data_IF_005349943496
#
_entry.id   IF_005349943496
#
_cell.length_a   1.000
_cell.length_b   1.000
_cell.length_c   1.000
_cell.angle_alpha   90.00
_cell.angle_beta   90.00
_cell.angle_gamma   90.00
#
_symmetry.space_group_name_H-M   'P 1'
#
loop_
_entity.id
_entity.type
_entity.pdbx_description
1 polymer ?
#
# COMPACT_ATOMS: atom_id res chain seq x y z
N UNK A 1 3.80 -5.98 -13.01
CA UNK A 1 4.40 -6.93 -14.02
C UNK A 1 5.02 -7.54 -13.59
N UNK A 2 5.80 -9.25 -13.86
CA UNK A 2 7.23 -9.74 -13.44
C UNK A 2 7.89 -10.33 -14.71
N UNK A 3 8.67 -10.47 -13.99
CA UNK A 3 9.80 -10.74 -14.99
C UNK A 3 10.67 -12.02 -13.90
N UNK A 4 10.82 -13.29 -14.71
CA UNK A 4 11.33 -14.61 -14.43
C UNK A 4 12.54 -14.65 -14.42
N UNK A 5 12.97 -15.68 -14.05
CA UNK A 5 14.48 -16.04 -14.47
C UNK A 5 14.92 -16.48 -15.95
N UNK A 6 13.71 -17.37 -16.46
CA UNK A 6 13.53 -17.75 -17.76
C UNK A 6 13.63 -16.17 -18.54
N UNK A 7 13.29 -14.78 -17.76
CA UNK A 7 13.52 -13.48 -18.84
C UNK A 7 11.71 -13.99 -19.16
N UNK A 8 10.74 -14.24 -19.36
CA UNK A 8 9.72 -14.45 -19.59
C UNK A 8 8.81 -13.76 -18.85
N UNK A 9 8.52 -13.03 -19.54
CA UNK A 9 7.23 -11.46 -18.59
C UNK A 9 5.92 -11.73 -18.66
N UNK A 10 5.33 -11.46 -17.35
CA UNK A 10 4.16 -11.86 -17.26
C UNK A 10 3.56 -10.46 -16.63
N UNK A 11 2.02 -10.04 -16.78
CA UNK A 11 1.47 -9.39 -16.35
C UNK A 11 0.36 -9.66 -15.80
N UNK A 12 0.01 -9.35 -14.63
CA UNK A 12 -1.24 -9.24 -13.57
C UNK A 12 -2.09 -8.27 -13.94
N UNK A 13 -3.34 -8.59 -14.19
CA UNK A 13 -4.45 -7.25 -14.79
C UNK A 13 -5.36 -7.72 -13.61
N UNK A 14 -5.90 -6.40 -12.85
CA UNK A 14 -7.27 -6.28 -12.17
C UNK A 14 -8.56 -7.10 -13.04
N UNK A 15 -9.40 -8.45 -12.60
CA UNK A 15 -10.14 -8.93 -13.10
C UNK A 15 -9.98 -10.12 -14.16
N UNK A 16 -8.87 -10.04 -14.96
CA UNK A 16 -8.19 -10.88 -15.54
C UNK A 16 -7.07 -11.90 -15.24
N UNK A 17 -6.18 -11.44 -14.04
CA UNK A 17 -5.49 -12.36 -13.71
C UNK A 17 -3.95 -12.18 -14.62
N UNK A 18 -2.81 -13.32 -13.30
CA UNK A 18 -1.46 -13.22 -14.30
C UNK A 18 -1.81 -14.06 -15.95
N UNK A 19 -0.97 -13.12 -16.57
CA UNK A 19 -1.03 -13.41 -18.18
C UNK A 19 0.59 -13.37 -18.66
N UNK A 20 0.79 -14.51 -19.40
CA UNK A 20 2.23 -14.63 -20.06
C UNK A 20 2.01 -13.41 -21.31
N UNK A 21 2.88 -12.96 -21.47
CA UNK A 21 3.08 -11.98 -22.84
C UNK A 21 3.67 -12.11 -24.13
N UNK A 22 4.20 -13.24 -23.53
CA UNK A 22 4.71 -13.82 -24.83
C UNK A 22 5.95 -13.28 -24.92
N UNK A 23 6.32 -12.37 -24.45
CA UNK A 23 8.13 -11.35 -24.76
C UNK A 23 8.67 -11.92 -23.79
N UNK A 24 10.04 -12.06 -23.92
CA UNK A 24 10.91 -12.78 -23.20
C UNK A 24 12.54 -11.80 -23.01
N UNK A 25 12.86 -11.18 -22.04
CA UNK A 25 13.67 -10.14 -21.99
C UNK A 25 15.43 -11.04 -21.59
N UNK A 26 16.03 -10.75 -22.17
CA UNK A 26 17.87 -11.24 -22.05
C UNK A 26 18.09 -11.09 -20.56
N UNK A 27 19.27 -11.81 -20.26
CA UNK A 27 19.66 -11.48 -18.98
C UNK A 27 20.54 -10.08 -18.96
N UNK A 28 20.85 -9.57 -20.17
CA UNK A 28 21.55 -8.58 -20.17
C UNK A 28 20.61 -7.34 -19.85
N UNK A 29 19.31 -7.34 -20.36
CA UNK A 29 18.26 -6.60 -20.51
C UNK A 29 17.51 -6.63 -19.42
N UNK A 30 17.57 -7.54 -18.47
CA UNK A 30 17.37 -7.50 -17.45
C UNK A 30 18.37 -7.05 -16.62
N UNK A 31 19.34 -7.11 -16.41
CA UNK A 31 20.06 -6.29 -15.03
C UNK A 31 20.42 -4.80 -15.71
N UNK A 32 20.03 -4.53 -16.73
CA UNK A 32 20.17 -2.94 -17.42
C UNK A 32 18.53 -2.55 -17.19
N UNK A 33 17.69 -3.11 -17.19
CA UNK A 33 16.48 -2.36 -16.12
C UNK A 33 16.76 -2.46 -14.81
N UNK A 34 17.00 -3.38 -14.30
CA UNK A 34 16.99 -3.46 -12.48
C UNK A 34 17.96 -2.20 -12.32
N UNK A 35 19.17 -1.94 -12.73
CA UNK A 35 20.45 -1.18 -12.43
C UNK A 35 19.37 0.29 -12.90
N UNK A 36 18.93 0.56 -14.09
CA UNK A 36 17.96 1.92 -14.00
C UNK A 36 17.31 2.43 -13.17
N UNK A 37 16.17 1.03 -12.54
CA UNK A 37 15.10 1.31 -11.38
C UNK A 37 16.02 1.76 -10.11
N UNK A 38 17.01 1.37 -10.01
CA UNK A 38 17.86 1.22 -8.99
C UNK A 38 18.25 2.73 -8.74
N UNK A 39 18.72 3.05 -10.15
CA UNK A 39 19.36 4.82 -10.07
C UNK A 39 17.80 5.67 -10.09
N UNK A 40 16.95 6.04 -10.64
CA UNK A 40 15.61 6.20 -10.73
C UNK A 40 15.21 6.47 -9.32
N UNK A 41 15.45 5.41 -8.39
CA UNK A 41 15.61 5.17 -6.91
C UNK A 41 16.32 6.13 -6.03
N UNK A 42 17.51 6.62 -6.29
CA UNK A 42 18.76 6.94 -5.91
C UNK A 42 19.45 5.82 -4.88
N UNK A 43 19.25 4.35 -5.21
CA UNK A 43 19.60 3.15 -5.33
C UNK A 43 20.32 2.76 -5.53
N UNK A 44 21.36 1.65 -5.00
CA UNK A 44 22.15 0.92 -5.89
C UNK A 44 21.98 -0.83 -5.76
N UNK A 45 22.31 -1.39 -6.57
CA UNK A 45 21.81 -2.85 -6.76
C UNK A 45 23.59 -3.12 -7.69
N UNK A 46 23.86 -4.53 -6.56
CA UNK A 46 25.02 -5.35 -7.31
C UNK A 46 25.21 -6.76 -6.59
N UNK A 47 26.27 -7.66 -6.75
CA UNK A 47 27.06 -8.18 -5.90
C UNK A 47 26.81 -8.59 -4.53
N UNK A 48 27.42 -7.07 -4.26
CA UNK A 48 27.43 -7.10 -2.66
C UNK A 48 25.85 -6.65 -2.17
N UNK A 49 25.28 -6.40 -2.46
CA UNK A 49 23.62 -5.70 -2.65
C UNK A 49 22.69 -6.36 -3.44
N UNK A 50 22.57 -7.93 -3.59
CA UNK A 50 21.73 -8.69 -4.86
C UNK A 50 20.29 -8.38 -4.57
N UNK A 51 19.60 -7.70 -3.61
CA UNK A 51 18.10 -7.22 -3.93
C UNK A 51 18.15 -5.51 -3.88
N UNK A 52 16.80 -5.32 -4.40
CA UNK A 52 16.43 -3.57 -4.66
C UNK A 52 15.20 -4.02 -4.21
N UNK A 53 14.46 -3.22 -3.02
CA UNK A 53 12.82 -3.01 -2.86
C UNK A 53 12.78 -0.92 -2.33
N UNK A 54 12.03 -0.85 -3.27
CA UNK A 54 12.35 0.74 -3.37
C UNK A 54 10.85 1.09 -4.37
N UNK A 55 10.61 2.62 -4.54
CA UNK A 55 9.50 2.92 -5.12
C UNK A 55 10.14 3.93 -5.73
N UNK A 56 9.56 4.24 -6.89
CA UNK A 56 10.18 4.69 -7.73
C UNK A 56 9.39 6.50 -7.70
N UNK A 57 10.00 7.34 -7.71
CA UNK A 57 10.19 8.21 -7.57
C UNK A 57 8.63 9.01 -8.46
N UNK A 58 8.66 8.97 -9.45
CA UNK A 58 7.60 9.65 -10.50
C UNK A 58 6.02 9.06 -10.68
N UNK A 59 6.37 7.30 -10.24
CA UNK A 59 5.48 6.78 -10.55
C UNK A 59 4.47 5.68 -9.43
N UNK A 60 5.37 6.21 -8.43
CA UNK A 60 4.95 5.91 -6.91
C UNK A 60 4.83 3.82 -7.43
N UNK A 61 5.60 3.76 -8.20
CA UNK A 61 5.32 2.15 -8.74
C UNK A 61 6.60 1.34 -7.74
N UNK A 62 6.04 0.56 -6.82
CA UNK A 62 7.01 -0.55 -6.11
C UNK A 62 7.47 -1.48 -6.99
N UNK A 63 9.02 -1.13 -6.72
CA UNK A 63 10.05 -2.83 -7.63
C UNK A 63 10.45 -3.50 -6.52
N UNK A 64 10.45 -4.65 -6.85
CA UNK A 64 10.93 -5.62 -6.08
C UNK A 64 12.31 -6.39 -7.36
N UNK A 65 13.43 -6.45 -6.92
CA UNK A 65 14.58 -7.30 -7.45
C UNK A 65 15.69 -7.72 -6.94
N UNK A 66 15.78 -9.12 -7.28
CA UNK A 66 16.85 -9.54 -7.02
C UNK A 66 17.64 -10.44 -8.24
N UNK A 67 19.09 -10.03 -7.93
CA UNK A 67 20.35 -10.61 -8.27
C UNK A 67 20.99 -11.89 -7.79
N UNK A 68 21.61 -12.51 -9.20
CA UNK A 68 22.53 -13.33 -8.20
C UNK A 68 23.76 -12.80 -7.22
N UNK A 69 23.81 -14.08 -6.47
CA UNK A 69 23.79 -15.26 -5.93
C UNK A 69 22.31 -15.65 -5.58
N UNK A 70 21.35 -14.48 -5.06
CA UNK A 70 19.92 -14.79 -4.56
C UNK A 70 18.82 -15.78 -5.37
N UNK A 71 19.24 -15.29 -7.00
CA UNK A 71 18.27 -15.99 -7.70
C UNK A 71 19.18 -16.53 -8.90
N UNK A 72 19.01 -17.40 -9.52
CA UNK A 72 19.76 -18.23 -10.42
C UNK A 72 20.49 -17.08 -11.88
N UNK A 73 19.17 -16.20 -11.82
CA UNK A 73 19.00 -15.16 -13.14
C UNK A 73 18.80 -13.69 -12.23
N UNK A 74 18.38 -12.84 -12.70
CA UNK A 74 18.30 -11.56 -12.69
C UNK A 74 16.44 -11.87 -12.49
N UNK A 75 15.78 -11.47 -11.61
CA UNK A 75 14.27 -11.36 -11.56
C UNK A 75 13.74 -10.02 -10.62
N UNK A 76 12.40 -9.78 -11.40
CA UNK A 76 12.24 -8.03 -11.29
C UNK A 76 10.13 -8.36 -11.25
N UNK A 77 10.33 -7.71 -10.43
CA UNK A 77 8.66 -7.53 -10.04
C UNK A 77 8.06 -5.99 -9.86
N UNK A 78 7.03 -5.19 -10.54
CA UNK A 78 7.19 -4.23 -11.05
C UNK A 78 5.52 -4.03 -10.54
N UNK A 79 4.71 -3.52 -9.22
CA UNK A 79 3.43 -3.17 -9.43
C UNK A 79 3.14 -1.28 -8.59
N UNK A 80 2.29 -1.22 -10.27
CA UNK A 80 2.09 0.13 -10.47
C UNK A 80 0.99 0.16 -9.36
N UNK A 81 0.55 1.73 -8.75
CA UNK A 81 0.08 1.90 -7.36
C UNK A 81 -1.42 1.65 -8.94
N UNK A 82 -2.43 1.77 -7.79
CA UNK A 82 -4.13 1.66 -8.60
C UNK A 82 -4.02 2.89 -9.23
N UNK A 83 -4.73 3.51 -10.09
CA UNK A 83 -4.76 4.87 -10.68
C UNK A 83 -6.38 5.26 -10.24
N UNK A 84 -6.95 4.38 -10.06
CA UNK A 84 -9.03 4.27 -9.66
C UNK A 84 -8.86 4.01 -8.72
N UNK A 85 -9.96 5.11 -7.55
CA UNK A 85 -10.57 4.95 -6.48
C UNK A 85 -11.77 4.24 -6.60
N UNK A 86 -11.77 2.74 -6.29
CA UNK A 86 -12.93 2.30 -5.94
C UNK A 86 -14.05 2.82 -4.87
N UNK A 87 -15.19 3.35 -5.12
CA UNK A 87 -16.23 3.78 -3.62
C UNK A 87 -16.66 3.12 -3.41
N UNK A 88 -17.46 3.32 -2.19
CA UNK A 88 -18.75 1.93 -2.24
C UNK A 88 -19.65 1.89 -3.14
N UNK A 89 -20.13 3.20 -4.09
CA UNK A 89 -21.21 3.31 -4.78
C UNK A 89 -20.54 1.86 -6.35
N UNK A 90 -19.42 2.01 -6.47
CA UNK A 90 -18.53 0.74 -7.45
C UNK A 90 -18.74 -0.63 -6.72
N UNK A 91 -18.53 -0.64 -5.34
CA UNK A 91 -18.96 -1.71 -4.82
C UNK A 91 -20.52 -2.36 -5.37
N UNK A 92 -21.75 -1.26 -4.52
CA UNK A 92 -22.85 -1.66 -5.18
C UNK A 92 -22.97 -2.02 -6.51
N UNK A 93 -22.70 -1.32 -7.45
CA UNK A 93 -22.31 -2.01 -9.13
C UNK A 93 -22.32 -2.62 -9.60
N UNK A 94 -21.12 -3.26 -8.96
CA UNK A 94 -20.46 -4.51 -9.09
C UNK A 94 -21.00 -5.73 -8.74
N UNK A 95 -21.92 -5.48 -7.52
CA UNK A 95 -22.88 -6.42 -6.77
C UNK A 95 -21.54 -7.34 -6.27
N UNK A 96 -20.63 -6.24 -5.30
CA UNK A 96 -19.42 -6.98 -4.49
C UNK A 96 -20.24 -6.89 -3.17
N UNK A 97 -21.32 -5.73 -2.66
CA UNK A 97 -21.61 -5.14 -1.29
C UNK A 97 -23.12 -5.16 -2.02
N UNK A 98 -23.81 -5.49 -1.21
CA UNK A 98 -25.61 -5.25 -1.16
C UNK A 98 -25.52 -3.59 -0.40
N UNK A 99 -26.83 -2.85 -0.85
CA UNK A 99 -27.49 -1.84 -0.61
C UNK A 99 -26.89 -2.18 1.43
N UNK A 100 -27.49 -2.72 1.99
CA UNK A 100 -27.29 -2.87 3.34
C UNK A 100 -25.99 -2.75 4.07
N UNK A 101 -25.57 -3.32 3.21
CA UNK A 101 -23.38 -3.35 3.43
C UNK A 101 -23.20 -2.08 3.84
N UNK A 102 -23.15 -1.74 2.04
CA UNK A 102 -22.73 -0.16 2.19
C UNK A 102 -23.19 0.98 2.88
N UNK A 103 -24.71 1.33 3.18
CA UNK A 103 -25.45 1.86 4.18
C UNK A 103 -24.36 1.94 6.00
N UNK A 104 -24.28 0.11 6.18
CA UNK A 104 -24.26 -0.20 7.14
C UNK A 104 -22.36 0.84 7.36
N UNK A 105 -21.49 0.22 6.54
CA UNK A 105 -20.56 1.15 6.08
C UNK A 105 -20.09 2.60 6.10
N UNK A 106 -21.11 3.29 5.87
CA UNK A 106 -21.25 5.01 5.71
C UNK A 106 -21.91 5.26 6.50
N UNK A 107 -22.70 4.68 7.53
CA UNK A 107 -23.21 4.89 8.60
C UNK A 107 -21.57 4.67 9.97
N UNK A 108 -21.08 3.85 9.85
CA UNK A 108 -20.37 2.97 10.65
C UNK A 108 -18.92 4.78 10.74
N UNK A 109 -18.69 4.66 9.25
CA UNK A 109 -17.68 6.20 9.00
C UNK A 109 -18.42 7.48 9.44
N UNK A 110 -19.43 7.39 9.34
CA UNK A 110 -19.87 8.59 9.52
C UNK A 110 -19.83 8.86 11.17
N UNK A 111 -20.59 7.78 11.69
CA UNK A 111 -20.56 7.92 13.86
C UNK A 111 -19.27 7.84 13.99
N UNK A 112 -18.19 7.61 13.05
CA UNK A 112 -16.77 7.79 13.57
C UNK A 112 -16.59 6.06 14.73
N UNK A 113 -17.15 5.28 13.88
CA UNK A 113 -16.79 3.77 14.36
C UNK A 113 -15.35 3.50 14.07
N UNK A 114 -14.82 2.72 14.70
CA UNK A 114 -13.37 2.36 14.43
C UNK A 114 -13.44 0.86 13.60
N UNK A 115 -12.69 0.68 12.54
CA UNK A 115 -13.44 -0.16 11.63
C UNK A 115 -11.76 -1.41 11.25
N UNK A 116 -11.87 -2.31 11.43
CA UNK A 116 -11.11 -3.27 10.90
C UNK A 116 -11.11 -4.10 9.80
N UNK A 117 -10.24 -4.23 8.47
CA UNK A 117 -10.68 -4.81 7.52
C UNK A 117 -9.70 -6.03 7.50
N UNK A 118 -10.25 -7.29 7.84
CA UNK A 118 -9.18 -8.11 7.70
C UNK A 118 -9.57 -9.24 7.02
N UNK A 119 -8.46 -9.57 6.35
CA UNK A 119 -8.53 -10.58 4.98
C UNK A 119 -7.28 -11.29 4.67
N UNK A 120 -6.92 -12.43 3.42
CA UNK A 120 -5.95 -12.52 3.11
C UNK A 120 -5.12 -11.51 2.19
N UNK A 121 -4.04 -12.18 1.58
CA UNK A 121 -3.48 -11.29 0.74
C UNK A 121 -3.79 -11.29 -0.37
N UNK A 122 -4.17 -9.83 -1.45
CA UNK A 122 -5.11 -9.89 -2.19
C UNK A 122 -6.32 -9.75 -2.21
N UNK A 123 -7.28 -10.36 -1.02
CA UNK A 123 -8.30 -9.91 -0.36
C UNK A 123 -9.65 -8.86 -1.19
N UNK A 124 -8.63 -7.55 -1.17
CA UNK A 124 -9.51 -6.36 -1.66
C UNK A 124 -8.79 -5.41 -0.41
N UNK A 125 -8.21 -5.80 0.38
CA UNK A 125 -8.45 -5.13 1.97
C UNK A 125 -8.19 -3.26 1.72
N UNK A 126 -6.92 -3.14 0.94
CA UNK A 126 -6.65 -1.48 1.30
C UNK A 126 -7.60 -0.89 0.06
N UNK A 127 -8.52 -1.87 -1.18
CA UNK A 127 -9.09 -1.34 -2.06
C UNK A 127 -10.20 -0.98 -1.11
N UNK A 128 -10.86 -1.84 -0.24
CA UNK A 128 -11.75 -1.58 0.56
C UNK A 128 -11.71 -0.05 1.82
N UNK A 129 -10.52 -0.39 2.03
CA UNK A 129 -10.05 0.96 2.87
C UNK A 129 -10.18 2.01 2.20
N UNK A 130 -9.81 2.40 0.46
CA UNK A 130 -9.91 3.34 -0.33
C UNK A 130 -11.21 4.25 -0.18
N UNK A 131 -12.18 2.86 -0.59
CA UNK A 131 -13.10 3.05 -0.19
C UNK A 131 -14.19 3.86 0.28
N UNK A 132 -13.98 3.75 2.03
CA UNK A 132 -14.65 3.78 3.15
C UNK A 132 -14.03 5.70 3.19
N UNK A 133 -12.01 5.94 2.90
CA UNK A 133 -11.39 7.12 2.40
C UNK A 133 -12.28 8.13 1.75
N UNK A 134 -13.07 7.13 0.79
CA UNK A 134 -13.48 8.17 -0.15
C UNK A 134 -14.64 8.88 0.51
N UNK A 135 -15.30 8.46 1.41
CA UNK A 135 -16.69 8.91 2.24
C UNK A 135 -16.56 10.09 2.33
N UNK A 136 -17.70 10.85 2.75
CA UNK A 136 -17.55 12.40 2.94
C UNK A 136 -17.05 12.76 4.21
N UNK A 137 -17.51 12.27 4.93
CA UNK A 137 -17.26 12.45 6.70
C UNK A 137 -15.46 12.32 7.07
N UNK A 138 -14.40 11.85 5.92
CA UNK A 138 -13.50 12.42 5.96
C UNK A 138 -12.90 13.45 5.29
N UNK A 139 -13.71 14.26 4.53
CA UNK A 139 -12.86 15.41 3.33
C UNK A 139 -12.47 16.22 4.33
N UNK A 140 -13.21 16.72 5.41
CA UNK A 140 -13.25 17.89 6.86
C UNK A 140 -12.29 17.41 8.01
N UNK A 141 -12.00 16.28 8.28
CA UNK A 141 -11.36 15.63 8.88
C UNK A 141 -10.10 16.03 9.10
N UNK A 142 -9.55 16.16 10.17
CA UNK A 142 -7.29 16.15 9.65
C UNK A 142 -7.15 14.79 10.05
N UNK A 143 -6.77 13.99 8.56
CA UNK A 143 -6.15 12.26 8.87
C UNK A 143 -4.66 12.19 8.90
N UNK A 144 -4.06 11.75 9.72
CA UNK A 144 -2.93 10.80 9.74
C UNK A 144 -2.94 9.38 9.29
N UNK A 145 -2.26 9.45 8.45
CA UNK A 145 -2.19 8.35 7.49
C UNK A 145 -1.10 7.34 7.92
N UNK A 146 -1.11 5.84 8.40
CA UNK A 146 0.37 5.47 8.47
C UNK A 146 0.77 3.84 7.90
N UNK A 147 1.52 4.14 7.02
CA UNK A 147 2.16 2.80 5.96
C UNK A 147 3.54 2.51 5.91
N UNK A 148 3.98 1.48 5.13
CA UNK A 148 4.68 0.89 5.17
C UNK A 148 5.11 1.27 3.58
N UNK A 149 3.94 1.72 2.56
CA UNK A 149 4.54 2.43 1.23
C UNK A 149 2.91 2.78 1.18
N UNK A 150 3.39 3.89 0.67
CA UNK A 150 2.25 4.39 -0.07
C UNK A 150 0.69 3.88 -1.00
N UNK A 151 0.07 3.53 -0.49
CA UNK A 151 -1.18 2.79 -1.06
C UNK A 151 -1.99 3.37 -1.09
N UNK A 152 -2.81 3.92 0.41
CA UNK A 152 -4.14 4.68 0.53
C UNK A 152 -4.15 6.01 -0.29
N UNK A 153 -5.34 6.49 -0.93
CA UNK A 153 -5.61 8.01 -0.94
C UNK A 153 -6.90 8.53 -0.55
N UNK A 154 -6.65 10.14 0.06
CA UNK A 154 -7.43 10.62 0.79
C UNK A 154 -7.83 11.65 0.18
N UNK A 155 -8.81 12.05 -0.16
CA UNK A 155 -9.28 13.42 -0.65
C UNK A 155 -9.70 14.73 0.43
N UNK A 156 -8.98 14.30 1.55
CA UNK A 156 -8.82 15.63 2.82
C UNK A 156 -7.56 16.62 2.47
N UNK A 157 -8.27 18.02 2.77
CA UNK A 157 -7.19 19.06 2.44
C UNK A 157 -6.53 18.97 3.46
N UNK A 158 -6.48 18.09 5.06
CA UNK A 158 -5.41 18.42 6.23
C UNK A 158 -5.18 16.74 6.07
N UNK A 159 -4.66 16.20 5.33
CA UNK A 159 -3.92 15.20 5.48
C UNK A 159 -2.75 14.90 5.91
N UNK A 160 -1.77 14.32 6.29
CA UNK A 160 -0.38 13.83 6.68
C UNK A 160 -0.94 12.63 6.41
N UNK A 161 0.35 12.00 5.47
CA UNK A 161 0.84 10.34 5.25
C UNK A 161 2.05 10.36 5.84
N UNK A 162 2.49 9.53 6.51
CA UNK A 162 3.69 8.73 7.77
C UNK A 162 3.92 7.75 6.64
N UNK A 163 5.20 7.51 6.45
CA UNK A 163 5.77 5.73 6.07
C UNK A 163 6.75 5.24 7.05
N UNK A 164 6.82 4.13 7.15
CA UNK A 164 7.72 3.49 7.60
C UNK A 164 9.30 3.65 6.88
N UNK A 165 10.28 3.74 7.81
CA UNK A 165 11.77 3.50 7.20
C UNK A 165 12.67 2.49 7.38
N UNK A 166 12.70 1.50 6.32
CA UNK A 166 13.87 0.34 7.44
C UNK A 166 15.07 0.52 6.74
N UNK A 167 15.76 1.44 6.39
CA UNK A 167 17.02 1.80 6.23
C UNK A 167 17.52 2.85 7.34
N UNK A 168 18.75 2.84 8.07
CA UNK A 168 18.84 3.47 9.17
C UNK A 168 19.50 4.60 9.18
N UNK A 169 18.25 5.58 10.05
CA UNK A 169 17.83 5.35 10.83
C UNK A 169 16.64 4.62 10.83
N UNK A 170 16.55 3.27 11.14
CA UNK A 170 14.48 2.93 10.96
C UNK A 170 13.61 3.70 11.95
N UNK A 171 12.63 3.48 10.88
CA UNK A 171 11.47 4.39 11.65
C UNK A 171 10.17 3.39 11.71
N UNK A 172 9.98 2.76 12.70
CA UNK A 172 9.22 1.36 12.91
C UNK A 172 7.55 2.20 12.51
N UNK A 173 6.28 1.42 12.67
CA UNK A 173 4.79 1.23 12.56
C UNK A 173 4.66 2.18 14.27
N UNK A 174 5.25 1.53 14.88
CA UNK A 174 5.35 1.86 16.32
C UNK A 174 5.25 3.68 16.89
N UNK A 175 6.82 3.67 15.86
CA UNK A 175 7.06 5.13 16.05
C UNK A 175 6.37 6.05 15.84
N UNK A 176 5.53 5.83 13.95
CA UNK A 176 4.79 6.80 13.71
C UNK A 176 3.39 6.94 14.24
N UNK A 177 2.96 5.84 15.33
CA UNK A 177 1.71 6.29 15.68
C UNK A 177 1.98 6.86 17.01
N UNK A 178 2.85 6.94 17.64
CA UNK A 178 3.57 8.05 19.02
C UNK A 178 3.59 9.26 18.19
N UNK A 179 4.26 8.96 17.21
CA UNK A 179 4.69 10.72 16.48
C UNK A 179 2.57 11.38 16.55
N UNK A 180 2.09 10.24 15.57
CA UNK A 180 0.90 10.69 15.31
C UNK A 180 0.16 11.56 16.20
N UNK A 181 0.23 10.73 17.39
CA UNK A 181 -0.38 11.85 18.66
C UNK A 181 -0.57 13.07 19.21
N UNK A 182 1.40 13.57 18.40
CA UNK A 182 1.45 15.04 18.72
C UNK A 182 1.10 15.85 17.58
N UNK A 183 0.22 15.28 16.26
CA UNK A 183 0.08 15.69 15.07
C UNK A 183 -1.47 16.49 15.35
N UNK A 184 -2.04 16.16 16.24
CA UNK A 184 -3.59 16.18 16.51
C UNK A 184 -4.13 15.54 15.57
N UNK A 185 -4.20 14.41 15.45
CA UNK A 185 -5.48 14.23 14.39
C UNK A 185 -6.79 13.91 14.91
N UNK A 186 -8.00 13.95 13.93
CA UNK A 186 -8.72 13.74 13.71
C UNK A 186 -8.98 12.45 13.57
N UNK A 187 -8.63 11.56 12.75
CA UNK A 187 -8.71 10.22 12.92
C UNK A 187 -7.06 9.74 12.26
N UNK A 188 -6.96 8.49 12.80
CA UNK A 188 -6.08 7.89 12.31
C UNK A 188 -6.33 6.66 11.44
N UNK A 189 -5.30 6.33 10.44
CA UNK A 189 -5.68 5.43 9.60
C UNK A 189 -4.14 4.57 9.45
N UNK A 190 -4.26 3.69 9.43
CA UNK A 190 -2.94 2.54 9.42
C UNK A 190 -3.53 1.67 8.07
N UNK A 191 -2.33 1.43 7.19
CA UNK A 191 -2.74 0.76 5.99
C UNK A 191 -2.33 -0.57 6.25
N UNK A 192 -1.93 -0.88 6.89
CA UNK A 192 -1.28 -2.43 7.61
C UNK A 192 -0.75 -2.49 8.61
N UNK A 193 -1.16 -3.35 9.33
CA UNK A 193 -0.45 -3.60 10.81
C UNK A 193 0.04 -5.17 10.62
N UNK A 194 0.87 -5.35 11.63
CA UNK A 194 1.95 -7.08 11.32
C UNK A 194 2.38 -7.10 12.28
N UNK A 195 2.22 -6.68 13.68
CA UNK A 195 3.14 -7.03 14.52
C UNK A 195 2.03 -6.29 15.96
N UNK A 196 2.91 -6.18 17.21
CA UNK A 196 3.15 -5.65 18.23
C UNK A 196 1.98 -3.86 18.20
N UNK A 197 2.54 -3.08 17.16
CA UNK A 197 1.69 -1.66 16.41
C UNK A 197 0.14 -1.96 16.67
N UNK A 198 -0.09 -2.98 16.55
CA UNK A 198 -2.02 -3.07 16.35
C UNK A 198 -2.62 -2.61 17.74
N UNK A 199 -1.56 -3.03 18.93
CA UNK A 199 -1.83 -2.76 20.23
C UNK A 199 -1.75 -1.41 20.31
N UNK A 200 -0.67 -0.45 20.21
CA UNK A 200 -0.69 0.70 20.05
C UNK A 200 -1.52 1.16 18.85
N UNK A 201 -2.07 1.21 18.23
CA UNK A 201 -3.02 1.70 17.43
C UNK A 201 -4.46 1.92 18.06
N UNK A 202 -4.65 0.69 19.17
CA UNK A 202 -5.79 0.32 19.26
C UNK A 202 -5.87 1.24 20.70
N UNK A 203 -4.98 1.42 21.38
CA UNK A 203 -4.69 2.61 22.23
C UNK A 203 -4.71 3.74 22.09
N UNK A 204 -4.25 3.95 20.42
CA UNK A 204 -4.52 5.60 20.15
C UNK A 204 -5.92 5.67 20.17
N UNK A 205 -7.01 4.61 19.41
CA UNK A 205 -8.05 5.22 18.96
C UNK A 205 -9.06 5.54 20.71
N UNK A 206 -8.72 4.19 21.78
CA UNK A 206 -9.05 4.74 22.75
C UNK A 206 -9.45 5.96 23.48
N UNK A 207 -7.81 6.34 23.56
CA UNK A 207 -7.23 7.85 24.23
C UNK A 207 -8.21 9.19 23.23
N UNK A 208 -8.97 9.18 22.71
CA UNK A 208 -9.66 10.24 22.10
C UNK A 208 -9.24 10.47 20.88
N UNK A 209 -9.12 9.71 19.70
CA UNK A 209 -9.19 9.25 18.20
C UNK A 209 -10.25 8.28 17.37
N UNK A 210 -11.45 8.13 18.06
CA UNK A 210 -12.03 7.54 17.26
C UNK A 210 -12.25 7.83 15.62
N UNK A 211 -12.86 6.36 15.19
CA UNK A 211 -13.37 6.88 13.86
C UNK A 211 -11.84 6.71 12.78
N UNK A 212 -11.01 6.05 13.35
CA UNK A 212 -9.78 5.38 12.36
C UNK A 212 -10.17 4.14 11.62
N UNK A 213 -9.37 3.82 10.92
CA UNK A 213 -9.24 2.57 9.68
C UNK A 213 -8.19 2.16 9.87
N UNK A 214 -8.21 0.79 9.90
CA UNK A 214 -7.37 -0.54 9.95
C UNK A 214 -7.26 -1.69 9.20
N UNK A 215 -6.20 -2.07 8.72
CA UNK A 215 -5.55 -3.54 7.79
C UNK A 215 -4.79 -4.74 8.20
#
# INVERSE_FOLDING_TARGET
ALVNADGAIWIDRVGAGLQATGVTLSVADREAAIRLLAHEAGETIGVDRPMLATILPDSAARVQAVLPPLASEPVLAVRKRPSAIFTLDDYLRQGVATEAQALLLRDAVAARRNIVVAGGTGSGKTTLLNALLAEPAFRDARVVILEDTAELQIASANAVQLLTKRTAPAVSMRDLVQITLRLRPDRIVVGEVRDGAALEVLKAWNTGHPGGLLT
#
